data_IF_597435145837
#
_entry.id   IF_597435145837
#
_cell.length_a   1.000
_cell.length_b   1.000
_cell.length_c   1.000
_cell.angle_alpha   90.00
_cell.angle_beta   90.00
_cell.angle_gamma   90.00
#
_symmetry.space_group_name_H-M   'P 1'
#
loop_
_entity.id
_entity.type
_entity.pdbx_description
1 polymer ?
#
# COMPACT_ATOMS: atom_id res chain seq x y z
N UNK A 1 -2.02 -1.81 29.51
CA UNK A 1 -2.58 -0.62 28.48
C UNK A 1 -3.47 -2.24 27.67
N UNK A 2 -4.48 -1.32 26.88
CA UNK A 2 -5.46 -2.47 26.53
C UNK A 2 -5.66 -2.22 24.52
N UNK A 3 -4.93 -3.01 23.90
CA UNK A 3 -5.00 -3.12 22.75
C UNK A 3 -6.20 -2.22 21.61
N UNK A 4 -7.50 -3.08 21.98
CA UNK A 4 -8.62 -3.00 21.63
C UNK A 4 -9.41 -1.24 22.18
N UNK A 5 -9.50 -0.71 20.91
CA UNK A 5 -10.11 0.82 20.53
C UNK A 5 -11.78 0.48 21.49
N UNK A 6 -12.27 1.49 21.84
CA UNK A 6 -13.81 1.63 22.21
C UNK A 6 -14.61 2.60 21.20
N UNK A 7 -15.66 2.02 20.90
CA UNK A 7 -16.61 2.76 20.31
C UNK A 7 -16.95 4.28 21.29
N UNK A 8 -17.12 5.26 20.42
CA UNK A 8 -17.94 6.84 20.79
C UNK A 8 -19.29 6.49 21.71
N UNK A 9 -19.38 7.10 21.86
CA UNK A 9 -21.02 6.89 23.28
C UNK A 9 -21.97 7.92 22.18
N UNK A 10 -23.18 7.38 22.46
CA UNK A 10 -23.81 8.13 21.12
C UNK A 10 -24.48 9.46 21.82
N UNK A 11 -23.64 10.33 21.50
CA UNK A 11 -23.93 12.08 22.38
C UNK A 11 -24.41 12.99 21.18
N UNK A 12 -25.01 13.55 20.94
CA UNK A 12 -24.99 15.19 19.81
C UNK A 12 -23.48 15.68 19.83
N UNK A 13 -22.40 15.67 20.91
CA UNK A 13 -21.06 16.16 20.40
C UNK A 13 -20.77 15.33 19.75
N UNK A 14 -20.34 14.21 20.44
CA UNK A 14 -19.78 12.63 19.53
C UNK A 14 -19.65 12.68 18.30
N UNK A 15 -21.18 13.08 17.95
CA UNK A 15 -21.49 13.32 16.43
C UNK A 15 -21.09 14.25 15.58
N UNK A 16 -21.03 15.37 16.32
CA UNK A 16 -19.99 16.38 15.44
C UNK A 16 -19.41 16.28 15.16
N UNK A 17 -17.96 16.01 16.17
CA UNK A 17 -16.74 16.22 16.12
C UNK A 17 -16.28 15.02 14.88
N UNK A 18 -16.99 13.76 15.39
CA UNK A 18 -16.99 12.65 14.46
C UNK A 18 -17.44 12.94 13.07
N UNK A 19 -18.20 14.27 12.34
CA UNK A 19 -18.86 14.48 11.16
C UNK A 19 -17.55 15.57 10.27
N UNK A 20 -17.03 16.41 12.05
CA UNK A 20 -15.94 16.92 11.21
C UNK A 20 -14.69 16.51 10.93
N UNK A 21 -14.41 15.63 12.18
CA UNK A 21 -12.87 14.66 11.65
C UNK A 21 -13.11 13.84 10.23
N UNK A 22 -14.44 12.99 10.15
CA UNK A 22 -14.53 12.31 9.10
C UNK A 22 -14.46 13.51 7.35
N UNK A 23 -14.99 14.62 7.47
CA UNK A 23 -14.93 15.81 6.27
C UNK A 23 -13.47 15.73 6.43
N UNK A 24 -12.25 16.35 7.31
CA UNK A 24 -11.29 16.76 7.16
C UNK A 24 -10.47 15.66 6.52
N UNK A 25 -10.84 14.35 6.97
CA UNK A 25 -10.18 13.61 6.71
C UNK A 25 -10.15 12.83 5.49
N UNK A 26 -11.32 12.66 4.97
CA UNK A 26 -11.85 12.99 3.17
C UNK A 26 -11.13 13.56 3.04
N UNK A 27 -10.82 15.60 3.25
CA UNK A 27 -10.70 16.50 2.09
C UNK A 27 -8.84 16.44 2.09
N UNK A 28 -8.21 15.62 3.50
CA UNK A 28 -6.41 15.44 3.31
C UNK A 28 -6.34 14.09 2.70
N UNK A 29 -7.05 13.01 2.50
CA UNK A 29 -6.60 11.46 1.35
C UNK A 29 -7.03 12.05 0.16
N UNK A 30 -7.78 13.15 0.13
CA UNK A 30 -8.59 13.18 -1.46
C UNK A 30 -7.33 14.23 -1.89
N UNK A 31 -6.50 15.15 -1.31
CA UNK A 31 -5.81 16.08 -1.81
C UNK A 31 -4.20 15.65 -1.77
N UNK A 32 -3.99 15.28 -0.67
CA UNK A 32 -2.70 14.42 -0.10
C UNK A 32 -2.22 13.25 -1.16
N UNK A 33 -3.17 12.18 -0.70
CA UNK A 33 -2.74 10.80 -1.58
C UNK A 33 -3.16 10.53 -2.97
N UNK A 34 -4.51 11.41 -3.45
CA UNK A 34 -4.93 11.21 -5.17
C UNK A 34 -4.60 12.39 -5.81
N UNK A 35 -5.01 13.67 -5.44
CA UNK A 35 -3.79 14.62 -6.24
C UNK A 35 -2.40 14.52 -6.29
N UNK A 36 -1.52 14.55 -5.26
CA UNK A 36 -0.49 14.83 -5.55
C UNK A 36 0.12 12.96 -6.25
N UNK A 37 -0.79 12.03 -5.73
CA UNK A 37 -0.37 10.92 -6.31
C UNK A 37 -0.47 10.76 -7.79
N UNK A 38 -1.72 11.40 -8.49
CA UNK A 38 -2.06 11.29 -9.66
C UNK A 38 -1.09 12.43 -10.41
N UNK A 39 -0.43 13.15 -10.11
CA UNK A 39 0.42 14.20 -10.68
C UNK A 39 1.83 13.30 -10.54
N UNK A 40 2.03 12.97 -9.35
CA UNK A 40 3.06 12.52 -9.62
C UNK A 40 3.39 11.02 -10.56
N UNK A 41 2.46 10.43 -10.58
CA UNK A 41 2.51 9.06 -11.59
C UNK A 41 2.90 9.78 -12.93
N UNK A 42 1.78 10.72 -13.33
CA UNK A 42 1.27 11.59 -14.65
C UNK A 42 2.89 12.39 -15.02
N UNK A 43 3.71 13.03 -14.37
CA UNK A 43 4.83 13.26 -14.60
C UNK A 43 5.64 12.53 -14.55
N UNK A 44 6.32 11.69 -13.38
CA UNK A 44 6.90 10.01 -13.59
C UNK A 44 6.75 9.67 -15.07
N UNK A 45 5.11 9.44 -15.65
CA UNK A 45 4.99 7.95 -16.75
C UNK A 45 5.13 9.34 -17.67
N UNK A 46 5.14 10.16 -17.92
CA UNK A 46 5.44 12.15 -18.99
C UNK A 46 7.13 12.28 -18.71
N UNK A 47 7.88 11.75 -18.19
CA UNK A 47 9.53 11.48 -18.22
C UNK A 47 9.51 10.69 -18.57
N UNK A 48 9.40 8.94 -18.45
CA UNK A 48 9.94 7.81 -18.81
C UNK A 48 9.54 8.16 -20.26
N UNK A 49 8.31 8.15 -20.71
CA UNK A 49 8.16 9.02 -22.41
C UNK A 49 8.64 9.69 -22.77
N UNK A 50 9.08 10.63 -22.14
CA UNK A 50 10.01 11.97 -23.66
C UNK A 50 11.10 10.95 -23.82
N UNK A 51 11.61 10.71 -22.41
CA UNK A 51 13.44 9.69 -22.62
C UNK A 51 13.59 8.24 -23.20
N UNK A 52 12.80 7.54 -23.32
CA UNK A 52 12.63 6.41 -23.05
C UNK A 52 11.92 5.18 -24.16
N UNK A 53 10.89 6.52 -25.09
CA UNK A 53 9.99 6.01 -25.61
C UNK A 53 10.82 5.06 -27.40
N UNK A 54 10.40 4.42 -27.64
CA UNK A 54 11.01 3.57 -28.66
C UNK A 54 12.25 3.12 -28.31
N UNK A 55 12.85 3.07 -27.49
CA UNK A 55 14.36 2.61 -27.32
C UNK A 55 14.03 1.11 -27.24
N UNK A 56 15.38 0.22 -27.68
CA UNK A 56 14.97 -1.24 -27.68
C UNK A 56 15.83 -1.26 -26.80
N UNK A 57 15.44 -2.50 -25.83
CA UNK A 57 15.71 -2.97 -25.12
C UNK A 57 15.69 -3.12 -23.49
N UNK A 58 14.42 -2.19 -23.49
CA UNK A 58 13.52 -1.32 -21.55
C UNK A 58 12.27 -2.34 -21.63
N UNK A 59 12.04 -2.96 -22.65
CA UNK A 59 10.48 -3.70 -22.69
C UNK A 59 10.51 -4.13 -21.12
N UNK A 60 11.44 -4.90 -20.41
CA UNK A 60 11.32 -5.57 -18.89
C UNK A 60 12.62 -5.34 -17.95
N UNK A 61 11.89 -4.34 -17.14
CA UNK A 61 12.58 -4.26 -15.87
C UNK A 61 12.95 -2.64 -15.25
N UNK A 62 13.66 -2.73 -14.54
CA UNK A 62 14.32 -1.57 -14.02
C UNK A 62 14.98 -0.68 -14.90
N UNK A 63 15.58 -1.40 -15.92
CA UNK A 63 16.65 -0.56 -16.31
C UNK A 63 16.31 0.57 -17.24
N UNK A 64 15.26 0.92 -17.29
CA UNK A 64 14.61 2.10 -18.09
C UNK A 64 14.78 3.57 -17.07
N UNK A 65 15.06 3.32 -15.63
CA UNK A 65 15.82 4.33 -14.85
C UNK A 65 17.00 4.66 -15.09
N UNK A 66 17.90 3.87 -15.45
CA UNK A 66 19.49 4.03 -15.68
C UNK A 66 19.44 4.77 -17.13
N UNK A 67 18.55 4.58 -18.15
CA UNK A 67 18.36 5.04 -19.42
C UNK A 67 17.96 6.60 -19.29
N UNK A 68 17.06 6.54 -18.49
CA UNK A 68 16.25 8.48 -18.01
C UNK A 68 17.30 8.72 -17.06
N UNK A 69 18.57 8.76 -16.18
CA UNK A 69 19.69 8.75 -15.47
C UNK A 69 20.01 9.39 -16.91
N UNK A 70 20.91 8.82 -17.86
CA UNK A 70 21.65 8.64 -18.51
C UNK A 70 21.18 10.12 -19.41
N UNK A 71 19.78 10.10 -19.84
CA UNK A 71 19.37 11.05 -20.47
C UNK A 71 19.44 12.73 -20.42
N UNK A 72 19.14 12.10 -18.56
CA UNK A 72 19.37 13.97 -17.53
C UNK A 72 20.50 14.22 -17.86
N UNK A 73 21.56 13.34 -17.27
CA UNK A 73 23.19 13.70 -17.27
C UNK A 73 23.31 14.23 -18.43
N UNK A 74 22.68 13.89 -19.81
CA UNK A 74 23.41 14.38 -21.42
C UNK A 74 23.18 15.64 -21.36
N UNK A 75 21.54 16.04 -21.39
CA UNK A 75 20.70 17.58 -21.26
C UNK A 75 20.44 18.15 -19.86
N UNK A 76 21.46 17.85 -19.23
CA UNK A 76 21.54 18.31 -17.77
C UNK A 76 23.07 18.82 -17.40
N UNK A 77 23.10 17.80 -16.31
CA UNK A 77 24.48 17.64 -15.93
C UNK A 77 24.50 16.23 -15.20
N UNK A 78 26.00 15.55 -14.90
CA UNK A 78 26.14 14.26 -14.97
C UNK A 78 25.59 13.87 -13.14
N UNK A 79 26.05 15.42 -12.38
CA UNK A 79 25.40 15.18 -10.49
C UNK A 79 24.12 15.20 -10.92
N UNK A 80 23.17 15.46 -11.42
CA UNK A 80 21.58 15.87 -11.76
C UNK A 80 21.07 14.47 -11.90
N UNK A 81 21.91 13.52 -13.01
CA UNK A 81 21.36 11.91 -13.46
C UNK A 81 21.81 11.28 -11.71
N UNK A 82 23.12 11.45 -11.36
CA UNK A 82 23.59 10.24 -10.16
C UNK A 82 22.39 10.92 -8.77
N UNK A 83 22.22 12.11 -8.83
CA UNK A 83 21.05 12.62 -7.88
C UNK A 83 19.89 11.74 -7.92
N UNK A 84 19.54 11.81 -9.25
CA UNK A 84 17.89 11.49 -9.90
C UNK A 84 18.06 9.74 -9.06
N UNK A 85 18.80 8.93 -9.49
CA UNK A 85 19.42 7.39 -9.06
C UNK A 85 19.30 6.73 -7.97
N UNK A 86 19.71 7.90 -6.95
CA UNK A 86 20.30 8.41 -5.26
C UNK A 86 18.67 8.59 -4.66
N UNK A 87 18.10 9.24 -5.33
CA UNK A 87 16.38 9.36 -4.82
C UNK A 87 15.35 8.62 -4.98
N UNK A 88 15.79 8.11 -6.64
CA UNK A 88 14.56 7.04 -6.96
C UNK A 88 15.19 5.58 -5.94
N UNK A 89 16.11 5.62 -6.02
CA UNK A 89 16.62 4.23 -4.75
C UNK A 89 15.71 4.41 -3.39
N UNK A 90 16.52 5.74 -2.90
CA UNK A 90 15.91 5.77 -1.77
C UNK A 90 14.25 5.65 -1.75
N UNK A 91 13.77 6.16 -2.41
CA UNK A 91 12.16 5.89 -2.45
C UNK A 91 11.56 4.72 -2.54
N UNK A 92 12.05 4.08 -3.74
CA UNK A 92 11.69 2.49 -2.94
C UNK A 92 12.43 1.52 -2.00
N UNK A 93 13.15 1.91 -1.43
CA UNK A 93 14.01 1.45 0.13
C UNK A 93 12.47 2.11 0.76
N UNK A 94 12.65 3.37 1.08
CA UNK A 94 11.69 3.73 1.71
C UNK A 94 10.20 3.47 1.84
N UNK A 95 9.46 2.75 0.56
CA UNK A 95 8.49 2.05 0.66
C UNK A 95 8.70 0.90 1.10
N UNK A 96 9.14 0.69 0.93
CA UNK A 96 9.47 -1.53 1.36
C UNK A 96 9.79 -1.24 3.20
N UNK A 97 10.57 -0.10 3.51
CA UNK A 97 10.73 -0.18 4.76
C UNK A 97 9.23 0.24 5.54
N UNK A 98 8.82 1.23 5.11
CA UNK A 98 7.11 1.34 5.69
C UNK A 98 6.22 0.17 5.85
N UNK A 99 6.49 -0.69 4.25
CA UNK A 99 5.56 -1.59 4.38
C UNK A 99 5.92 -2.76 5.10
N UNK A 100 7.13 -3.01 5.62
CA UNK A 100 7.21 -3.90 6.33
C UNK A 100 7.54 -4.03 7.91
N UNK A 101 7.22 -2.54 8.46
CA UNK A 101 6.86 -1.87 9.82
C UNK A 101 5.70 -2.52 9.85
N UNK A 102 4.64 -1.77 8.90
CA UNK A 102 3.71 -1.85 9.06
C UNK A 102 3.07 -2.94 9.15
N UNK A 103 2.89 -4.08 8.38
CA UNK A 103 2.39 -5.33 8.27
C UNK A 103 2.99 -6.77 9.46
N UNK A 104 4.92 -6.14 9.93
CA UNK A 104 4.98 -6.72 11.50
C UNK A 104 4.61 -6.33 12.19
N UNK A 105 4.17 -4.85 12.62
CA UNK A 105 3.32 -4.51 13.47
C UNK A 105 1.27 -4.91 13.47
N UNK A 106 0.82 -5.04 12.41
CA UNK A 106 -0.04 -5.39 12.62
C UNK A 106 -0.59 -7.03 12.39
N UNK A 107 0.57 -7.79 12.31
CA UNK A 107 0.98 -9.40 12.52
C UNK A 107 1.22 -9.67 13.89
N UNK A 108 1.86 -8.58 14.61
CA UNK A 108 1.78 -9.06 15.82
C UNK A 108 1.34 -8.31 16.66
N UNK A 109 0.51 -7.34 16.21
CA UNK A 109 -0.86 -7.15 17.52
C UNK A 109 -2.04 -8.32 17.65
N UNK A 110 -2.45 -8.39 16.06
CA UNK A 110 -3.35 -9.69 15.61
C UNK A 110 -2.92 -11.17 16.47
N UNK A 111 -2.13 -11.51 16.53
CA UNK A 111 -1.42 -12.95 17.11
C UNK A 111 -1.67 -12.68 18.67
N UNK A 112 -1.17 -11.56 19.01
CA UNK A 112 -1.22 -11.18 20.63
C UNK A 112 -3.24 -11.10 20.77
N UNK A 113 -3.81 -10.36 20.14
CA UNK A 113 -5.11 -10.32 20.24
C UNK A 113 -6.06 -11.91 19.86
N UNK A 114 -5.67 -12.31 19.05
CA UNK A 114 -6.28 -13.43 18.69
C UNK A 114 -5.53 -14.89 19.86
N UNK A 115 -4.79 -14.72 20.30
CA UNK A 115 -4.14 -15.58 21.71
C UNK A 115 -3.68 -15.12 22.84
N UNK A 116 -4.26 -14.49 23.72
CA UNK A 116 -4.21 -13.37 24.44
C UNK A 116 -3.20 -14.55 25.51
N UNK A 117 -3.53 -15.55 25.73
CA UNK A 117 -3.24 -16.55 27.12
C UNK A 117 -2.09 -17.34 26.74
N UNK A 118 -1.25 -17.11 25.32
CA UNK A 118 -0.21 -17.61 25.12
C UNK A 118 1.11 -16.53 24.45
N UNK A 119 0.54 -15.31 23.97
CA UNK A 119 0.67 -14.35 23.89
C UNK A 119 0.79 -13.12 24.59
N UNK A 120 1.60 -12.31 25.65
CA UNK A 120 1.88 -11.22 26.12
C UNK A 120 1.68 -9.84 25.41
N UNK A 121 1.30 -8.97 25.51
CA UNK A 121 1.48 -7.94 25.58
C UNK A 121 2.74 -7.03 25.53
N UNK A 122 3.56 -7.61 26.75
CA UNK A 122 4.92 -7.44 27.06
C UNK A 122 5.33 -7.99 25.56
N UNK A 123 5.26 -9.06 24.86
CA UNK A 123 5.85 -9.56 24.34
C UNK A 123 6.00 -9.07 22.77
N UNK A 124 5.01 -7.89 22.79
CA UNK A 124 4.93 -7.43 21.04
C UNK A 124 6.23 -6.74 20.60
N UNK A 125 7.17 -6.14 21.38
CA UNK A 125 8.36 -5.77 20.46
C UNK A 125 9.24 -6.95 19.90
N UNK A 126 9.13 -8.16 20.67
CA UNK A 126 10.14 -9.23 20.58
C UNK A 126 9.04 -9.79 18.95
N UNK A 127 7.72 -10.01 19.30
CA UNK A 127 7.17 -10.37 17.91
C UNK A 127 7.12 -9.32 17.14
N UNK A 128 7.43 -8.28 17.04
CA UNK A 128 7.58 -7.51 15.67
C UNK A 128 8.86 -7.99 15.19
N UNK A 129 10.02 -7.90 16.16
CA UNK A 129 11.17 -8.36 15.29
C UNK A 129 11.31 -9.87 14.66
N UNK A 130 10.22 -10.71 14.96
CA UNK A 130 10.44 -11.78 14.43
C UNK A 130 9.80 -11.66 13.54
N UNK A 131 8.45 -11.01 13.06
CA UNK A 131 7.83 -11.35 11.92
C UNK A 131 8.66 -10.41 10.87
N UNK A 132 9.71 -9.52 10.90
CA UNK A 132 10.26 -8.55 10.02
C UNK A 132 11.06 -9.44 9.42
N UNK A 133 12.00 -10.39 10.76
CA UNK A 133 12.79 -11.06 10.20
C UNK A 133 12.57 -12.10 9.61
N UNK A 134 11.04 -12.77 9.85
CA UNK A 134 10.70 -13.79 9.02
C UNK A 134 10.26 -13.33 7.22
N UNK A 135 10.08 -11.81 7.03
CA UNK A 135 9.67 -11.15 5.95
C UNK A 135 10.88 -11.07 5.09
N UNK A 136 12.10 -10.76 5.88
CA UNK A 136 13.63 -10.64 5.46
C UNK A 136 13.11 -11.93 4.46
N UNK A 137 13.80 -12.88 5.62
CA UNK A 137 14.54 -14.50 4.94
C UNK A 137 13.42 -14.81 4.06
N UNK A 138 11.94 -14.63 3.82
CA UNK A 138 11.27 -14.68 3.07
C UNK A 138 11.44 -14.38 1.71
N UNK A 139 12.06 -13.29 1.66
CA UNK A 139 12.36 -12.27 0.24
C UNK A 139 13.26 -12.88 -0.44
N UNK A 140 14.59 -12.96 0.93
CA UNK A 140 16.03 -13.07 0.38
C UNK A 140 15.41 -14.73 -0.15
N UNK A 141 14.98 -15.80 0.59
CA UNK A 141 14.98 -17.63 0.02
C UNK A 141 14.19 -17.14 -1.61
N UNK A 142 13.14 -16.59 -2.09
CA UNK A 142 12.39 -16.41 -3.28
C UNK A 142 13.78 -15.45 -4.27
N UNK A 143 14.99 -14.85 -3.61
CA UNK A 143 15.99 -14.78 -4.40
C UNK A 143 16.42 -15.69 -4.78
N UNK A 144 16.76 -16.93 -4.02
CA UNK A 144 17.79 -17.74 -3.91
C UNK A 144 17.31 -18.83 -4.87
N UNK A 145 16.05 -19.05 -4.66
CA UNK A 145 14.79 -19.36 -5.70
C UNK A 145 15.24 -19.70 -6.83
N UNK A 146 15.84 -18.42 -7.26
CA UNK A 146 16.15 -18.31 -8.96
C UNK A 146 14.96 -16.94 -9.62
N UNK A 147 14.24 -16.59 -8.97
CA UNK A 147 13.33 -15.85 -9.27
C UNK A 147 13.72 -14.17 -9.31
N UNK A 148 15.05 -14.04 -10.50
CA UNK A 148 15.48 -12.66 -10.79
C UNK A 148 14.98 -11.68 -11.54
N UNK A 149 13.62 -12.24 -12.08
CA UNK A 149 12.99 -11.06 -13.33
C UNK A 149 12.14 -10.26 -12.37
N UNK A 150 11.97 -9.39 -12.38
CA UNK A 150 12.01 -8.04 -11.58
C UNK A 150 10.06 -8.31 -11.92
N UNK A 151 10.05 -7.89 -13.21
CA UNK A 151 8.90 -8.09 -13.68
C UNK A 151 7.36 -8.87 -13.01
N UNK A 152 7.95 -10.36 -13.84
CA UNK A 152 7.62 -11.50 -13.24
C UNK A 152 6.89 -11.39 -11.75
N UNK A 153 7.40 -10.73 -10.71
CA UNK A 153 7.35 -10.68 -9.73
C UNK A 153 6.58 -9.49 -9.28
N UNK A 154 6.66 -8.39 -9.73
CA UNK A 154 5.56 -7.51 -9.80
C UNK A 154 4.42 -7.61 -10.75
N UNK A 155 3.98 -8.42 -11.36
CA UNK A 155 3.22 -8.95 -12.44
C UNK A 155 2.52 -9.88 -11.19
N UNK A 156 3.05 -10.82 -10.49
CA UNK A 156 2.57 -11.91 -9.28
C UNK A 156 1.84 -11.05 -8.37
N UNK A 157 3.06 -10.36 -7.92
CA UNK A 157 2.91 -9.11 -6.83
C UNK A 157 1.12 -8.49 -6.99
N UNK A 158 1.59 -8.08 -8.41
CA UNK A 158 0.04 -7.13 -8.70
C UNK A 158 -1.47 -8.13 -8.56
N UNK A 159 -1.22 -9.09 -9.49
CA UNK A 159 -2.34 -10.28 -9.34
C UNK A 159 -2.71 -10.66 -7.82
N UNK A 160 -1.36 -10.69 -6.68
CA UNK A 160 -1.98 -11.11 -5.49
C UNK A 160 -2.59 -10.25 -4.54
N UNK A 161 -1.81 -8.89 -4.97
CA UNK A 161 -2.60 -7.86 -4.64
C UNK A 161 -3.75 -7.42 -4.86
N UNK A 162 -4.99 -7.64 -6.11
CA UNK A 162 -5.88 -7.58 -6.23
C UNK A 162 -6.76 -8.54 -5.58
N UNK A 163 -6.56 -9.59 -5.67
CA UNK A 163 -7.25 -10.95 -4.90
C UNK A 163 -7.03 -10.56 -3.15
N UNK A 164 -6.23 -9.68 -2.85
CA UNK A 164 -5.84 -9.27 -1.15
C UNK A 164 -7.58 -8.07 -1.43
N UNK A 165 -7.20 -6.88 -2.02
CA UNK A 165 -8.11 -6.25 -2.43
C UNK A 165 -9.78 -6.90 -2.22
N UNK A 166 -9.76 -7.54 -3.43
CA UNK A 166 -11.35 -8.47 -3.03
C UNK A 166 -11.49 -8.80 -1.79
N UNK A 167 -11.21 -9.88 -1.22
CA UNK A 167 -11.12 -9.88 0.65
C UNK A 167 -11.93 -8.73 1.01
N UNK A 168 -10.61 -8.05 0.95
CA UNK A 168 -10.70 -6.51 1.91
C UNK A 168 -11.72 -5.58 1.64
N UNK A 169 -12.13 -5.51 0.45
CA UNK A 169 -13.79 -4.91 0.12
C UNK A 169 -14.40 -5.52 0.84
N UNK A 170 -14.84 -6.63 0.48
CA UNK A 170 -15.64 -7.75 1.69
C UNK A 170 -15.36 -7.57 2.45
N UNK A 171 -14.97 -7.19 3.54
CA UNK A 171 -14.57 -7.00 4.80
C UNK A 171 -15.03 -5.95 5.42
N UNK A 172 -14.22 -4.60 4.83
CA UNK A 172 -15.14 -3.48 4.38
C UNK A 172 -16.35 -3.03 5.01
N UNK A 173 -17.34 -3.77 3.81
CA UNK A 173 -18.57 -4.03 3.50
C UNK A 173 -19.00 -4.20 4.84
N UNK A 174 -18.40 -5.83 5.22
CA UNK A 174 -19.30 -6.26 6.10
C UNK A 174 -19.25 -5.45 8.04
N UNK A 175 -18.00 -5.01 8.11
CA UNK A 175 -17.82 -3.94 8.90
C UNK A 175 -18.56 -2.61 9.29
N UNK A 176 -19.04 -1.88 7.67
CA UNK A 176 -19.53 -0.91 7.79
C UNK A 176 -21.40 -1.11 7.84
N UNK A 177 -21.69 -2.30 7.52
CA UNK A 177 -23.22 -2.38 7.69
C UNK A 177 -23.13 -3.47 8.92
N UNK A 178 -22.58 -4.16 9.89
CA UNK A 178 -22.58 -5.31 10.78
C UNK A 178 -22.26 -4.49 12.09
N UNK A 179 -21.28 -3.82 12.25
CA UNK A 179 -19.92 -3.67 13.24
C UNK A 179 -19.85 -1.88 13.49
N UNK A 180 -20.34 -0.84 12.57
CA UNK A 180 -20.47 -0.08 12.86
C UNK A 180 -22.00 0.56 13.43
N UNK A 181 -21.79 1.09 14.31
CA UNK A 181 -23.15 1.90 14.59
C UNK A 181 -23.49 3.03 13.65
N UNK A 182 -24.66 3.06 13.21
CA UNK A 182 -25.41 3.76 12.29
C UNK A 182 -25.61 5.06 12.21
N UNK A 183 -24.68 5.81 13.18
CA UNK A 183 -24.32 7.24 13.34
C UNK A 183 -23.01 7.09 12.79
N UNK A 184 -22.25 6.41 12.58
CA UNK A 184 -20.64 6.48 11.79
C UNK A 184 -20.53 6.03 10.73
N UNK A 185 -21.58 5.00 10.25
CA UNK A 185 -22.09 4.25 8.75
C UNK A 185 -22.01 5.33 7.60
N UNK A 186 -21.21 5.09 7.05
CA UNK A 186 -21.05 5.42 5.29
C UNK A 186 -22.58 5.66 4.99
N UNK A 187 -22.34 6.41 3.88
CA UNK A 187 -23.75 6.99 2.72
C UNK A 187 -23.34 5.47 1.95
N UNK A 188 -24.93 5.55 2.12
CA UNK A 188 -25.57 4.44 0.41
C UNK A 188 -25.36 4.22 -0.39
N UNK A 189 -24.36 5.16 -1.05
CA UNK A 189 -23.44 6.05 -1.88
C UNK A 189 -22.14 5.04 -1.95
N UNK A 190 -21.69 5.09 -1.17
CA UNK A 190 -20.34 4.79 -0.48
C UNK A 190 -20.67 3.23 -0.73
N UNK A 191 -21.32 2.56 -0.31
CA UNK A 191 -21.48 1.30 -0.06
C UNK A 191 -21.31 0.62 -1.13
N UNK A 192 -22.61 1.33 -1.90
CA UNK A 192 -22.78 1.02 -3.38
C UNK A 192 -21.24 0.85 -4.29
N UNK A 193 -20.61 2.41 -4.36
CA UNK A 193 -19.04 2.03 -4.75
C UNK A 193 -18.10 0.87 -4.58
N UNK A 194 -17.96 0.40 -3.09
CA UNK A 194 -17.65 -0.61 -1.81
C UNK A 194 -17.92 -1.91 -3.12
N UNK A 195 -19.00 -2.13 -2.93
CA UNK A 195 -19.89 -3.46 -3.84
C UNK A 195 -18.71 -3.45 -5.52
N UNK A 196 -18.82 -2.19 -6.05
CA UNK A 196 -18.85 -1.97 -7.27
C UNK A 196 -16.94 -2.57 -7.22
N UNK A 197 -16.15 -1.48 -6.37
CA UNK A 197 -14.93 -2.67 -6.08
C UNK A 197 -14.75 -3.70 -5.91
N UNK A 198 -15.65 -4.48 -5.06
CA UNK A 198 -15.48 -5.97 -4.76
C UNK A 198 -16.05 -6.45 -6.22
N UNK A 199 -16.37 -6.37 -6.58
CA UNK A 199 -16.79 -7.15 -8.02
C UNK A 199 -15.82 -6.75 -9.18
N UNK A 200 -15.18 -5.46 -9.23
CA UNK A 200 -13.78 -5.20 -9.98
C UNK A 200 -12.99 -6.05 -9.83
N UNK A 201 -12.46 -5.83 -8.74
CA UNK A 201 -10.92 -6.76 -8.18
C UNK A 201 -11.89 -8.13 -8.03
N UNK A 202 -12.48 -8.39 -7.79
CA UNK A 202 -12.91 -10.06 -7.87
C UNK A 202 -12.84 -10.66 -9.44
N UNK A 203 -13.79 -9.96 -10.33
CA UNK A 203 -13.26 -10.09 -11.78
C UNK A 203 -12.09 -9.79 -12.52
N UNK A 204 -11.92 -8.97 -12.28
CA UNK A 204 -10.49 -8.75 -12.22
C UNK A 204 -9.09 -10.08 -12.10
N UNK A 205 -9.11 -10.64 -10.33
CA UNK A 205 -8.68 -12.06 -10.11
C UNK A 205 -8.74 -12.63 -11.03
N UNK A 206 -10.21 -12.71 -10.90
CA UNK A 206 -10.58 -14.86 -12.07
C UNK A 206 -10.24 -14.27 -13.50
N UNK A 207 -10.20 -13.08 -13.79
CA UNK A 207 -9.50 -13.19 -15.46
C UNK A 207 -7.95 -13.01 -15.68
N UNK A 208 -7.44 -12.84 -14.31
CA UNK A 208 -5.94 -12.84 -14.57
C UNK A 208 -5.19 -14.41 -14.27
N UNK A 209 -6.22 -14.98 -13.00
CA UNK A 209 -5.73 -16.56 -13.02
C UNK A 209 -5.77 -17.69 -14.10
#
# INVERSE_FOLDING_TARGET
>A
MKLEGGLPKNTTENISVFNLWWRRINLEHAIVFWITGAVTMLMLSLLSYITTYKKEGIENGINFLFQESSYISAHTTTAIGTAFLLIASLMLFGTQFSVYASTSRILSENLVIFSPKKFRIESLSKLFYIFLWLQILGGCAVFMAGFTEPLNLVITGAVMNAATMFVYAIMIYILNVKLLPKMMAPSTLRRAIMIIATLFYGGFSIFTI
#
